data_IF_891445849119
#
_entry.id   IF_891445849119
#
_cell.length_a   1.000
_cell.length_b   1.000
_cell.length_c   1.000
_cell.angle_alpha   90.00
_cell.angle_beta   90.00
_cell.angle_gamma   90.00
#
_symmetry.space_group_name_H-M   'P 1'
#
loop_
_entity.id
_entity.type
_entity.pdbx_description
1 polymer ?
#
# COMPACT_ATOMS: atom_id res chain seq x y z
N UNK A 1 -1.36 -27.27 1.60
CA UNK A 1 -1.65 -25.80 1.98
C UNK A 1 -1.61 -24.83 0.63
N UNK A 2 -2.71 -24.43 -0.10
CA UNK A 2 -2.57 -23.69 -1.71
C UNK A 2 -1.71 -22.41 -1.15
N UNK A 3 -0.72 -22.10 -2.10
CA UNK A 3 0.20 -20.60 -1.84
C UNK A 3 -1.29 -20.31 -2.31
N UNK A 4 -1.30 -18.90 -1.79
CA UNK A 4 -2.23 -18.14 -2.19
C UNK A 4 -1.23 -16.80 -3.27
N UNK A 5 -1.26 -17.62 -4.15
CA UNK A 5 -0.55 -16.65 -5.19
C UNK A 5 -1.11 -14.88 -5.71
N UNK A 6 -0.59 -14.46 -5.24
CA UNK A 6 -0.86 -12.76 -5.52
C UNK A 6 -0.46 -12.59 -6.66
N UNK A 7 -1.25 -11.41 -7.11
CA UNK A 7 -0.93 -10.91 -9.15
C UNK A 7 0.19 -10.25 -8.57
N UNK A 8 1.73 -10.54 -9.17
CA UNK A 8 3.01 -10.14 -9.71
C UNK A 8 3.03 -8.28 -9.87
N UNK A 9 3.95 -7.46 -9.22
CA UNK A 9 3.70 -5.92 -9.88
C UNK A 9 2.76 -5.20 -9.27
N UNK A 10 1.77 -5.75 -8.30
CA UNK A 10 0.74 -4.59 -7.78
C UNK A 10 1.79 -3.45 -7.46
N UNK A 11 0.80 -2.06 -7.03
CA UNK A 11 1.27 -0.97 -6.05
C UNK A 11 0.50 -0.62 -5.03
N UNK A 12 0.52 -0.14 -4.30
CA UNK A 12 0.09 -0.16 -3.23
C UNK A 12 0.06 1.46 -2.60
N UNK A 13 -0.87 1.74 -1.76
CA UNK A 13 -1.27 2.77 -1.01
C UNK A 13 -1.60 3.20 0.16
N UNK A 14 -0.75 2.76 0.98
CA UNK A 14 -1.75 2.94 2.90
C UNK A 14 -1.69 4.14 3.16
N UNK A 15 -2.91 4.12 3.41
CA UNK A 15 -3.57 5.71 4.36
C UNK A 15 -3.94 5.33 5.90
N UNK A 16 -2.56 5.61 6.41
CA UNK A 16 -3.58 5.58 8.01
C UNK A 16 -2.48 6.78 8.90
N UNK A 17 -3.74 7.35 9.88
CA UNK A 17 -3.20 8.31 10.88
C UNK A 17 -2.11 8.00 12.28
N UNK A 18 -2.35 6.62 12.14
CA UNK A 18 -1.42 5.99 13.23
C UNK A 18 -0.63 5.12 12.62
N UNK A 19 0.81 5.92 13.03
CA UNK A 19 2.12 5.31 12.49
C UNK A 19 2.27 3.72 13.14
N UNK A 20 2.25 3.29 13.29
CA UNK A 20 2.25 1.56 13.98
C UNK A 20 1.39 0.58 12.49
N UNK A 21 0.38 1.25 12.54
CA UNK A 21 -1.10 0.55 11.69
C UNK A 21 -0.58 0.65 10.56
N UNK A 22 0.00 2.01 10.28
CA UNK A 22 0.34 2.27 8.61
C UNK A 22 1.49 1.29 8.47
N UNK A 23 2.71 1.25 8.87
CA UNK A 23 3.88 0.59 9.13
C UNK A 23 3.50 -0.91 8.99
N UNK A 24 2.70 -1.74 10.02
CA UNK A 24 2.26 -3.45 9.59
C UNK A 24 1.50 -3.71 8.40
N UNK A 25 0.70 -2.71 7.94
CA UNK A 25 -0.02 -2.76 6.68
C UNK A 25 1.02 -2.69 5.55
N UNK A 26 2.01 -1.93 5.58
CA UNK A 26 2.47 -1.62 4.43
C UNK A 26 3.88 -2.34 4.26
N UNK A 27 4.18 -3.48 5.50
CA UNK A 27 5.54 -4.45 6.12
C UNK A 27 4.73 -5.63 5.62
N UNK A 28 3.18 -6.44 5.80
CA UNK A 28 2.27 -7.00 4.87
C UNK A 28 2.18 -7.23 3.67
N UNK A 29 2.28 -5.65 2.77
CA UNK A 29 2.22 -6.01 1.17
C UNK A 29 3.50 -6.29 0.84
N UNK A 30 4.35 -5.56 1.68
CA UNK A 30 5.68 -5.96 1.42
C UNK A 30 6.08 -7.45 0.39
N UNK A 31 5.58 -7.78 1.96
CA UNK A 31 5.80 -9.46 2.18
C UNK A 31 4.97 -10.42 1.31
N UNK A 32 3.86 -9.40 0.67
CA UNK A 32 2.43 -10.00 -0.46
C UNK A 32 3.64 -9.82 -1.93
N UNK A 33 4.73 -9.48 -2.11
CA UNK A 33 5.16 -8.76 -3.52
C UNK A 33 4.65 -7.76 -3.94
N UNK A 34 4.24 -7.12 -3.68
CA UNK A 34 3.53 -5.61 -3.91
C UNK A 34 5.13 -4.74 -4.28
N UNK A 35 5.51 -4.52 -5.76
CA UNK A 35 6.65 -3.93 -6.22
C UNK A 35 6.78 -2.50 -5.79
N UNK A 36 5.17 -1.70 -5.45
CA UNK A 36 5.68 -0.77 -4.67
C UNK A 36 4.73 -0.45 -3.54
N UNK A 37 5.16 -0.26 -2.75
CA UNK A 37 3.97 0.21 -1.47
C UNK A 37 4.56 1.72 -0.84
N UNK A 38 3.12 2.65 -1.25
CA UNK A 38 3.71 4.19 -0.73
C UNK A 38 2.81 4.18 0.36
N UNK A 39 3.05 5.25 1.50
CA UNK A 39 2.33 5.71 2.65
C UNK A 39 2.11 7.24 2.64
N UNK A 40 0.84 7.40 3.50
CA UNK A 40 0.32 8.71 4.05
C UNK A 40 -0.35 8.56 5.47
N UNK A 41 -0.09 10.07 5.95
CA UNK A 41 -0.95 9.69 6.91
C UNK A 41 -2.54 9.98 7.35
N UNK A 42 -2.86 10.42 6.14
CA UNK A 42 -3.39 11.31 6.03
C UNK A 42 -4.37 11.26 4.53
N UNK A 43 -6.12 11.98 4.60
CA UNK A 43 -6.45 11.87 2.76
C UNK A 43 -5.99 13.25 1.76
N UNK A 44 -5.01 13.95 2.49
CA UNK A 44 -4.85 15.85 1.76
C UNK A 44 -3.32 14.74 1.03
N UNK A 45 -2.41 13.98 1.25
CA UNK A 45 -1.55 13.76 0.95
C UNK A 45 -1.65 12.23 0.15
N UNK A 46 -2.63 11.50 0.51
CA UNK A 46 -3.21 10.46 -0.10
C UNK A 46 -3.59 10.96 -1.75
N UNK A 47 -4.12 12.02 -1.62
CA UNK A 47 -4.91 12.90 -3.03
C UNK A 47 -4.04 13.11 -3.67
N UNK A 48 -2.91 13.82 -3.40
CA UNK A 48 -1.58 14.15 -4.49
C UNK A 48 -1.02 12.88 -4.49
N UNK A 49 -0.74 11.77 -4.21
CA UNK A 49 -0.29 10.71 -4.07
C UNK A 49 -1.00 10.17 -5.42
N UNK A 50 -2.29 10.14 -5.59
CA UNK A 50 -3.32 9.15 -6.27
C UNK A 50 -3.40 9.87 -7.56
N UNK A 51 -2.94 11.50 -7.73
CA UNK A 51 -2.76 12.40 -8.84
C UNK A 51 -1.75 11.96 -9.37
N UNK A 52 -0.50 11.79 -8.67
CA UNK A 52 0.86 11.60 -9.47
C UNK A 52 1.23 10.51 -9.78
N UNK A 53 0.42 9.19 -8.91
CA UNK A 53 0.77 8.06 -9.06
C UNK A 53 -0.42 7.15 -9.49
N UNK A 54 -0.04 5.99 -10.44
CA UNK A 54 -1.15 4.81 -10.43
C UNK A 54 -0.72 3.90 -9.40
N UNK A 55 -2.15 3.80 -8.74
CA UNK A 55 -2.10 2.40 -7.46
C UNK A 55 -3.27 1.32 -8.12
N UNK A 56 -2.80 0.26 -7.68
CA UNK A 56 -4.21 -0.36 -7.66
C UNK A 56 -5.20 -1.10 -6.92
N UNK A 57 -4.04 -0.55 -5.57
CA UNK A 57 -4.30 -1.22 -4.14
C UNK A 57 -4.77 0.61 -3.36
N UNK A 58 -5.78 0.88 -2.95
CA UNK A 58 -6.09 1.65 -1.81
C UNK A 58 -6.24 1.21 -0.48
N UNK A 59 -5.59 1.37 0.39
CA UNK A 59 -6.08 0.91 1.80
C UNK A 59 -5.86 2.18 2.76
#
# INVERSE_FOLDING_TARGET
MPVLQFPTGLKALVIDDHDLIRKNVAKALRRLDFQEVLECSNGKDAKAIIEKHSVDLII
#
